data_IF_817345688979
#
_entry.id   IF_817345688979
#
_cell.length_a   1.000
_cell.length_b   1.000
_cell.length_c   1.000
_cell.angle_alpha   90.00
_cell.angle_beta   90.00
_cell.angle_gamma   90.00
#
_symmetry.space_group_name_H-M   'P 1'
#
loop_
_entity.id
_entity.type
_entity.pdbx_description
1 polymer ?
#
# COMPACT_ATOMS: atom_id res chain seq x y z
N UNK A 1 -3.32 -12.75 -11.67
CA UNK A 1 -3.16 -11.07 -12.07
C UNK A 1 -1.30 -10.48 -12.14
N UNK A 2 -1.01 -10.34 -12.76
CA UNK A 2 0.29 -10.20 -13.02
C UNK A 2 1.00 -8.86 -11.92
N UNK A 3 2.28 -8.58 -11.73
CA UNK A 3 3.08 -8.04 -11.00
C UNK A 3 2.69 -6.36 -11.06
N UNK A 4 2.41 -6.37 -12.61
CA UNK A 4 2.52 -5.04 -12.88
C UNK A 4 1.03 -4.50 -12.53
N UNK A 5 0.18 -5.35 -13.10
CA UNK A 5 -1.29 -4.73 -13.01
C UNK A 5 -1.74 -4.61 -11.28
N UNK A 6 -0.99 -5.76 -10.53
CA UNK A 6 -1.16 -5.92 -8.87
C UNK A 6 -0.39 -4.16 -8.65
N UNK A 7 0.39 -3.91 -9.11
CA UNK A 7 1.34 -2.75 -8.69
C UNK A 7 0.02 -1.67 -9.15
N UNK A 8 -0.27 -1.56 -10.17
CA UNK A 8 -1.25 -0.48 -10.55
C UNK A 8 -2.26 -0.49 -9.73
N UNK A 9 -2.84 -1.10 -9.14
CA UNK A 9 -4.03 -1.19 -8.63
C UNK A 9 -3.47 -0.87 -7.02
N UNK A 10 -2.52 -1.24 -6.48
CA UNK A 10 -2.24 -0.74 -5.60
C UNK A 10 -1.84 1.20 -5.74
N UNK A 11 -1.06 1.38 -6.39
CA UNK A 11 -0.93 2.74 -6.73
C UNK A 11 -2.49 3.49 -6.81
N UNK A 12 -3.14 2.64 -7.40
CA UNK A 12 -4.56 3.69 -7.28
C UNK A 12 -5.46 3.79 -5.96
N UNK A 13 -5.19 2.59 -5.06
CA UNK A 13 -5.43 2.97 -3.83
C UNK A 13 -4.81 3.34 -3.12
N UNK A 14 -3.32 3.88 -3.58
CA UNK A 14 -2.74 4.79 -2.57
C UNK A 14 -2.57 6.13 -3.22
N UNK A 15 -3.27 6.34 -4.06
CA UNK A 15 -3.35 8.14 -4.64
C UNK A 15 -4.90 8.10 -4.07
N UNK A 16 -5.42 7.70 -3.98
CA UNK A 16 -7.15 7.74 -3.21
C UNK A 16 -6.99 8.29 -1.85
N UNK A 17 -6.10 7.21 -1.30
CA UNK A 17 -6.49 7.12 0.64
C UNK A 17 -5.57 8.46 0.68
N UNK A 18 -4.33 8.12 0.34
CA UNK A 18 -3.58 9.26 0.87
C UNK A 18 -3.45 10.42 0.03
N UNK A 19 -4.30 10.39 -1.11
CA UNK A 19 -4.61 12.21 -1.91
C UNK A 19 -3.30 12.67 -2.21
N UNK A 20 -1.88 11.38 -2.70
CA UNK A 20 -0.88 11.66 -3.25
C UNK A 20 -0.57 11.55 -4.65
N UNK A 21 0.14 12.49 -5.76
CA UNK A 21 0.96 12.17 -6.71
C UNK A 21 0.82 10.62 -7.08
N UNK A 22 0.17 9.87 -8.30
CA UNK A 22 0.64 8.84 -8.54
C UNK A 22 2.34 8.27 -9.04
N UNK A 23 2.88 9.21 -9.72
CA UNK A 23 4.57 9.21 -9.59
C UNK A 23 5.41 9.31 -8.40
N UNK A 24 4.49 9.88 -6.86
CA UNK A 24 4.95 9.25 -5.76
C UNK A 24 5.09 8.24 -5.34
N UNK A 25 4.09 7.49 -5.85
CA UNK A 25 3.85 6.05 -5.44
C UNK A 25 4.64 4.93 -6.12
N UNK A 26 6.20 5.54 -5.75
CA UNK A 26 6.93 4.04 -6.08
C UNK A 26 7.67 3.04 -5.27
N UNK A 27 8.18 2.10 -5.45
CA UNK A 27 8.53 0.93 -4.33
C UNK A 27 9.29 1.55 -3.00
N UNK A 28 10.19 1.99 -3.72
CA UNK A 28 11.03 3.39 -2.97
C UNK A 28 11.03 4.10 -2.03
N UNK A 29 9.43 4.41 -2.43
CA UNK A 29 8.45 5.61 -1.33
C UNK A 29 8.52 5.25 -0.11
N UNK A 30 8.73 5.96 1.26
CA UNK A 30 8.61 5.81 2.53
C UNK A 30 7.50 6.47 2.66
N UNK A 31 6.56 5.58 3.51
CA UNK A 31 4.85 6.65 3.82
C UNK A 31 4.78 7.66 4.36
N UNK A 32 6.15 7.56 5.83
CA UNK A 32 5.93 9.11 6.76
C UNK A 32 6.64 9.96 5.72
N UNK A 33 7.49 9.51 5.11
CA UNK A 33 8.96 10.71 4.96
C UNK A 33 8.34 10.91 3.36
N UNK A 34 8.09 10.22 2.48
CA UNK A 34 8.01 10.64 1.45
C UNK A 34 6.29 11.09 1.00
N UNK A 35 5.23 10.13 1.26
CA UNK A 35 4.16 10.48 1.15
C UNK A 35 3.30 10.94 2.17
N UNK A 36 4.09 11.29 3.44
CA UNK A 36 3.52 11.64 4.71
C UNK A 36 2.52 11.56 4.99
N UNK A 37 2.50 9.86 5.05
CA UNK A 37 1.35 8.86 5.66
C UNK A 37 1.61 8.44 7.18
N UNK A 38 0.82 8.69 7.98
CA UNK A 38 0.99 8.60 9.39
C UNK A 38 0.50 6.91 9.68
N UNK A 39 0.21 6.46 11.32
CA UNK A 39 0.10 4.87 10.81
C UNK A 39 -1.14 4.86 10.78
N UNK A 40 -2.47 5.97 11.02
CA UNK A 40 -3.73 5.76 10.47
C UNK A 40 -4.03 5.73 9.32
N UNK A 41 -3.59 6.96 8.32
CA UNK A 41 -2.99 6.56 6.71
C UNK A 41 -2.66 5.20 6.64
N UNK A 42 -1.91 4.84 6.92
CA UNK A 42 -1.36 3.31 6.63
C UNK A 42 -2.99 2.22 6.57
N UNK A 43 -3.09 2.00 7.88
CA UNK A 43 -4.07 1.80 8.50
C UNK A 43 -5.39 1.67 7.27
N UNK A 44 -5.46 2.68 6.89
CA UNK A 44 -7.12 3.35 6.21
C UNK A 44 -6.56 2.65 4.65
N UNK A 45 -5.17 2.84 4.16
CA UNK A 45 -4.97 2.28 2.90
C UNK A 45 -4.72 0.46 3.01
N UNK A 46 -4.79 -0.02 4.11
CA UNK A 46 -4.30 -1.75 4.00
C UNK A 46 -6.11 -2.23 3.93
N UNK A 47 -7.27 -1.62 4.21
CA UNK A 47 -8.35 -1.16 4.47
C UNK A 47 -8.99 -1.70 3.32
N UNK A 48 -8.63 0.14 2.56
CA UNK A 48 -8.98 -0.47 1.09
C UNK A 48 -8.09 -1.66 -0.03
N UNK A 49 -6.79 -1.74 0.51
CA UNK A 49 -6.32 -2.92 -0.39
C UNK A 49 -6.88 -3.68 0.11
N UNK A 50 -7.57 -4.20 1.28
CA UNK A 50 -8.06 -5.59 1.56
C UNK A 50 -9.14 -5.89 0.45
N UNK A 51 -10.03 -4.76 -0.03
CA UNK A 51 -11.29 -4.49 -0.92
C UNK A 51 -10.51 -4.82 -1.73
N UNK A 52 -9.86 -4.05 -2.29
CA UNK A 52 -9.76 -4.23 -3.71
C UNK A 52 -9.08 -5.44 -4.52
N UNK A 53 -8.41 -6.48 -3.00
CA UNK A 53 -7.46 -7.46 -3.68
C UNK A 53 -8.30 -8.28 -3.15
N UNK A 54 -9.50 -8.13 -2.27
CA UNK A 54 -9.87 -9.81 -1.59
C UNK A 54 -9.28 -10.46 -0.98
N UNK A 55 -8.07 -9.68 0.15
CA UNK A 55 -7.45 -10.39 1.00
C UNK A 55 -7.66 -9.95 2.32
N UNK A 56 -7.27 -10.61 3.35
CA UNK A 56 -7.02 -9.93 4.72
C UNK A 56 -5.62 -9.58 5.66
N UNK A 57 -5.62 -8.67 5.81
CA UNK A 57 -4.14 -8.08 6.24
C UNK A 57 -4.17 -7.82 7.98
N UNK A 58 -3.46 -8.34 8.80
CA UNK A 58 -3.39 -8.35 10.67
C UNK A 58 -2.68 -7.13 10.69
N UNK A 59 -2.97 -6.26 11.84
CA UNK A 59 -2.49 -4.94 11.94
C UNK A 59 -0.56 -5.36 12.99
N UNK A 60 -0.13 -6.92 12.97
CA UNK A 60 0.63 -7.28 13.31
C UNK A 60 1.68 -6.96 11.88
N UNK A 61 1.54 -7.52 10.72
CA UNK A 61 1.87 -7.32 9.73
C UNK A 61 2.25 -6.19 8.99
N UNK A 62 1.62 -5.27 9.32
CA UNK A 62 1.97 -3.93 9.13
C UNK A 62 3.01 -3.27 9.93
N UNK A 63 3.29 -3.81 11.29
CA UNK A 63 4.19 -2.68 11.75
C UNK A 63 5.47 -2.77 11.66
N UNK A 64 6.05 -3.74 10.00
CA UNK A 64 7.23 -3.30 9.65
C UNK A 64 7.39 -2.87 8.57
N UNK A 65 6.25 -2.18 8.43
CA UNK A 65 5.92 -1.90 6.99
C UNK A 65 6.16 -0.39 7.13
N UNK A 66 7.28 0.03 6.17
CA UNK A 66 7.81 1.84 6.18
C UNK A 66 7.87 2.12 4.69
N UNK A 67 8.09 0.87 3.63
CA UNK A 67 8.14 1.41 2.07
C UNK A 67 6.55 0.91 1.11
N UNK A 68 6.50 1.35 0.22
CA UNK A 68 5.42 1.46 -0.76
C UNK A 68 5.77 -0.42 -0.99
N UNK A 69 7.12 -0.83 -1.25
CA UNK A 69 7.53 -2.37 -1.70
C UNK A 69 7.23 -3.17 -0.66
N UNK A 70 7.66 -2.96 0.28
CA UNK A 70 7.45 -3.43 1.65
C UNK A 70 5.43 -3.89 1.72
N UNK A 71 4.78 -3.18 1.54
CA UNK A 71 3.35 -3.27 1.38
C UNK A 71 2.85 -3.83 0.54
N UNK A 72 3.55 -3.71 -0.92
CA UNK A 72 3.40 -4.03 -2.02
C UNK A 72 3.55 -6.06 -1.76
N UNK A 73 5.07 -6.29 -1.53
CA UNK A 73 5.00 -7.67 -1.28
C UNK A 73 4.32 -8.23 0.00
N UNK A 74 3.63 -8.10 1.15
CA UNK A 74 2.81 -7.99 1.74
C UNK A 74 1.90 -8.51 1.04
N UNK A 75 1.53 -7.35 0.07
CA UNK A 75 -0.16 -7.61 -0.57
C UNK A 75 -0.09 -9.00 -1.31
N UNK A 76 1.22 -9.16 -2.08
CA UNK A 76 1.80 -10.05 -3.12
C UNK A 76 1.57 -11.28 -2.61
N UNK A 77 2.02 -11.76 -1.61
CA UNK A 77 1.94 -13.45 -0.91
C UNK A 77 0.78 -13.68 -0.79
N UNK A 78 -0.35 -12.46 -0.37
CA UNK A 78 -1.52 -12.95 -0.46
C UNK A 78 -2.47 -13.23 -1.79
N UNK A 79 -1.92 -12.90 -2.88
CA UNK A 79 -2.44 -13.20 -4.23
C UNK A 79 -2.51 -14.47 -4.30
#
# INVERSE_FOLDING_TARGET
>A
MDSDAAFEKFRECAVEVLQVPADKVTKEAKFADDLDADSLDLVELVMALEEAFDITVEETELEDITTVGQAFDLISTKL
#
